data_IF_548926589623
#
_entry.id   IF_548926589623
#
_cell.length_a   1.000
_cell.length_b   1.000
_cell.length_c   1.000
_cell.angle_alpha   90.00
_cell.angle_beta   90.00
_cell.angle_gamma   90.00
#
_symmetry.space_group_name_H-M   'P 1'
#
loop_
_entity.id
_entity.type
_entity.pdbx_description
1 polymer ?
#
# COMPACT_ATOMS: atom_id res chain seq x y z
N UNK A 1 30.64 38.15 18.42
CA UNK A 1 28.87 37.75 18.51
C UNK A 1 28.39 37.96 17.31
N UNK A 2 28.19 37.05 16.76
CA UNK A 2 27.25 37.02 15.55
C UNK A 2 26.19 36.38 15.84
N UNK A 3 24.46 37.04 15.47
CA UNK A 3 23.34 36.61 15.64
C UNK A 3 23.48 37.13 13.84
N UNK A 4 22.79 35.80 13.14
CA UNK A 4 22.45 36.14 11.83
C UNK A 4 21.14 35.51 12.43
N UNK A 5 19.89 36.38 12.17
CA UNK A 5 18.64 36.01 12.18
C UNK A 5 18.42 35.59 10.22
N UNK A 6 18.39 34.01 10.29
CA UNK A 6 17.97 33.52 8.85
C UNK A 6 16.47 34.05 8.69
N UNK A 7 15.98 34.56 7.92
CA UNK A 7 14.81 35.30 7.42
C UNK A 7 13.69 34.11 7.14
N UNK A 8 12.94 33.96 7.55
CA UNK A 8 11.63 33.12 6.79
C UNK A 8 10.93 33.78 6.10
N UNK A 9 11.16 32.98 5.14
CA UNK A 9 10.38 32.88 3.18
C UNK A 9 8.79 33.69 3.56
N UNK A 10 8.87 34.64 3.68
CA UNK A 10 7.63 35.32 3.62
C UNK A 10 7.24 35.51 2.08
N UNK A 11 6.80 34.35 1.33
CA UNK A 11 6.33 34.53 0.10
C UNK A 11 5.23 35.86 -0.38
N UNK A 12 5.63 37.32 -0.52
CA UNK A 12 4.71 37.66 -1.05
C UNK A 12 4.85 37.56 -3.31
N UNK A 13 3.23 37.16 -2.90
CA UNK A 13 3.10 36.57 -4.10
C UNK A 13 1.94 37.67 -5.01
N UNK A 14 2.01 39.04 -5.77
CA UNK A 14 1.26 39.77 -6.51
C UNK A 14 2.24 39.23 -7.63
N UNK A 15 1.47 38.22 -8.37
CA UNK A 15 2.03 38.43 -9.54
C UNK A 15 2.17 37.16 -10.50
N UNK A 16 0.64 36.43 -11.01
CA UNK A 16 0.72 35.69 -11.79
C UNK A 16 -0.57 35.05 -11.80
N UNK A 17 -1.84 35.33 -12.82
CA UNK A 17 -3.24 34.43 -12.41
C UNK A 17 -2.91 33.05 -12.65
N UNK A 18 -1.70 32.87 -12.91
CA UNK A 18 -1.62 31.00 -13.50
C UNK A 18 -1.49 30.32 -11.53
N UNK A 19 -2.53 28.90 -11.89
CA UNK A 19 -2.66 28.24 -10.67
C UNK A 19 -1.08 27.71 -10.58
N UNK A 20 -1.16 27.58 -8.98
CA UNK A 20 0.11 26.65 -8.51
C UNK A 20 -0.10 25.30 -8.96
N UNK A 21 1.49 24.41 -8.94
CA UNK A 21 1.19 23.26 -9.26
C UNK A 21 1.01 22.44 -7.76
N UNK A 22 0.19 21.10 -8.08
CA UNK A 22 0.01 20.22 -6.85
C UNK A 22 0.97 19.09 -7.15
N UNK A 23 1.24 18.75 -5.97
CA UNK A 23 2.40 17.14 -6.10
C UNK A 23 1.26 16.76 -5.03
N UNK A 24 1.46 15.39 -6.30
CA UNK A 24 1.10 13.95 -5.44
C UNK A 24 2.26 12.92 -5.06
N UNK A 25 1.86 12.27 -4.06
CA UNK A 25 3.07 11.53 -3.53
C UNK A 25 2.83 9.97 -4.11
N UNK A 26 3.40 9.46 -4.86
CA UNK A 26 3.62 7.60 -5.47
C UNK A 26 4.98 6.92 -4.76
N UNK A 27 4.09 5.82 -3.94
CA UNK A 27 4.96 5.19 -2.88
C UNK A 27 5.40 3.92 -3.75
N UNK A 28 4.90 4.24 -5.02
CA UNK A 28 5.98 2.96 -5.77
C UNK A 28 4.86 1.69 -6.25
N UNK A 29 3.57 1.52 -5.12
CA UNK A 29 2.69 0.26 -6.14
C UNK A 29 1.84 0.95 -7.15
N UNK A 30 0.98 -0.31 -7.87
CA UNK A 30 0.30 0.19 -9.16
C UNK A 30 -1.07 0.85 -8.45
N UNK A 31 -1.50 0.63 -7.70
CA UNK A 31 -3.30 1.34 -7.31
C UNK A 31 -2.83 2.42 -6.92
N UNK A 32 -1.76 2.62 -5.91
CA UNK A 32 -1.90 4.63 -6.31
C UNK A 32 -1.07 5.25 -7.03
N UNK A 33 -0.42 4.55 -8.77
CA UNK A 33 -0.36 5.24 -9.80
C UNK A 33 -1.83 5.70 -10.38
N UNK A 34 -2.78 4.41 -9.97
CA UNK A 34 -4.19 5.02 -11.17
C UNK A 34 -4.48 5.72 -10.36
N UNK A 35 -4.90 5.73 -9.13
CA UNK A 35 -5.44 7.12 -8.07
C UNK A 35 -4.96 8.46 -8.78
N UNK A 36 -3.77 8.47 -8.47
CA UNK A 36 -3.01 9.52 -8.87
C UNK A 36 -2.90 10.24 -10.68
N UNK A 37 -3.16 9.34 -11.51
CA UNK A 37 -3.64 9.25 -12.82
C UNK A 37 -4.84 9.84 -13.15
N UNK A 38 -5.65 9.45 -12.45
CA UNK A 38 -7.53 9.99 -12.27
C UNK A 38 -7.18 11.21 -11.77
N UNK A 39 -6.91 11.20 -10.76
CA UNK A 39 -6.82 12.73 -9.65
C UNK A 39 -6.27 13.78 -10.41
N UNK A 40 -5.10 13.35 -11.40
CA UNK A 40 -4.28 14.28 -11.94
C UNK A 40 -5.19 14.59 -13.21
N UNK A 41 -5.94 13.62 -13.49
CA UNK A 41 -6.59 14.08 -15.15
C UNK A 41 -7.77 14.68 -14.62
N UNK A 42 -8.77 14.94 -13.45
CA UNK A 42 -9.69 15.73 -12.89
C UNK A 42 -9.41 17.13 -12.75
N UNK A 43 -8.06 17.40 -12.06
CA UNK A 43 -7.15 18.56 -11.62
C UNK A 43 -7.13 19.21 -12.91
N UNK A 44 -6.12 18.66 -14.06
CA UNK A 44 -5.56 19.23 -14.76
C UNK A 44 -6.36 19.55 -15.69
N UNK A 45 -7.51 18.75 -16.17
CA UNK A 45 -8.75 18.99 -17.12
C UNK A 45 -9.85 19.80 -16.78
N UNK A 46 -10.17 19.37 -15.31
CA UNK A 46 -11.48 19.94 -15.27
C UNK A 46 -11.30 21.09 -14.50
N UNK A 47 -9.90 21.50 -13.56
CA UNK A 47 -9.99 22.68 -13.03
C UNK A 47 -8.94 23.28 -13.24
N UNK A 48 -7.81 23.16 -14.02
CA UNK A 48 -6.70 24.21 -15.01
C UNK A 48 -5.54 23.94 -13.92
N UNK A 49 -5.09 22.95 -13.50
CA UNK A 49 -3.95 22.89 -12.18
C UNK A 49 -2.65 22.72 -13.14
N UNK A 50 -1.72 22.43 -12.98
CA UNK A 50 -0.57 21.33 -13.28
C UNK A 50 -0.57 20.39 -11.70
N UNK A 51 -0.11 18.85 -12.41
CA UNK A 51 0.11 18.48 -11.18
C UNK A 51 1.92 17.77 -11.78
N UNK A 52 2.15 17.46 -10.51
CA UNK A 52 3.75 16.53 -10.14
C UNK A 52 3.19 15.44 -9.19
N UNK A 53 4.47 14.39 -9.56
CA UNK A 53 4.62 13.27 -8.43
C UNK A 53 5.64 13.18 -7.98
N UNK A 54 5.69 13.48 -6.59
CA UNK A 54 7.12 12.94 -5.95
C UNK A 54 6.91 11.32 -5.42
N UNK A 55 8.15 10.54 -6.09
CA UNK A 55 7.78 9.24 -5.97
C UNK A 55 8.75 9.08 -4.44
N UNK A 56 8.79 8.26 -3.67
CA UNK A 56 9.89 7.80 -2.90
C UNK A 56 9.35 6.52 -1.26
N UNK A 57 9.75 6.19 -0.53
CA UNK A 57 9.25 5.48 0.13
C UNK A 57 7.77 5.87 1.44
N UNK A 58 7.08 5.06 1.51
CA UNK A 58 6.05 5.12 2.55
C UNK A 58 6.31 6.02 3.30
N UNK A 59 7.26 6.22 4.52
CA UNK A 59 7.36 6.90 5.28
C UNK A 59 8.02 8.47 4.47
N UNK A 60 8.56 8.31 3.57
CA UNK A 60 9.11 9.44 2.97
C UNK A 60 8.15 10.26 2.29
N UNK A 61 6.91 9.74 1.50
CA UNK A 61 6.25 10.04 1.47
C UNK A 61 5.27 11.33 1.88
N UNK A 62 5.11 10.40 3.06
CA UNK A 62 3.99 10.86 4.63
C UNK A 62 4.70 11.75 4.91
N UNK A 63 6.04 11.66 5.18
CA UNK A 63 6.98 13.07 6.08
C UNK A 63 7.00 13.86 4.87
N UNK A 64 6.87 13.91 3.54
CA UNK A 64 6.79 14.72 2.43
C UNK A 64 5.33 15.67 2.66
N UNK A 65 4.47 14.58 2.97
CA UNK A 65 3.06 15.30 3.02
C UNK A 65 2.59 16.02 4.28
N UNK A 66 3.47 15.63 5.26
CA UNK A 66 3.57 16.97 6.72
C UNK A 66 4.23 18.20 6.76
N UNK A 67 5.14 17.84 5.86
CA UNK A 67 5.81 19.35 5.40
C UNK A 67 5.26 19.99 4.52
N UNK A 68 4.30 19.78 3.46
CA UNK A 68 3.76 20.37 2.62
C UNK A 68 4.89 20.26 0.87
N UNK A 69 5.85 19.41 1.34
CA UNK A 69 6.72 18.94 -0.06
C UNK A 69 5.08 18.24 -1.38
N UNK A 70 4.86 17.72 -0.53
CA UNK A 70 3.58 16.88 -1.05
C UNK A 70 2.25 17.42 -0.66
N UNK A 71 1.37 17.71 -1.43
CA UNK A 71 0.15 18.03 -1.43
C UNK A 71 -0.71 17.26 -0.91
N UNK A 72 -1.17 15.91 -1.95
CA UNK A 72 -1.74 15.28 -1.72
C UNK A 72 -1.67 13.68 -1.73
N UNK A 73 -1.80 13.06 -1.10
CA UNK A 73 -1.89 11.41 -1.16
C UNK A 73 -2.55 10.85 -1.17
N UNK A 74 -2.96 9.91 -2.46
CA UNK A 74 -4.06 9.21 -2.79
C UNK A 74 -4.04 8.13 -2.32
N UNK A 75 -3.56 7.58 -1.47
CA UNK A 75 -3.40 6.37 -0.81
C UNK A 75 -2.30 5.95 0.33
N UNK A 76 -3.49 6.45 1.48
CA UNK A 76 -2.19 6.21 2.92
C UNK A 76 -3.04 5.16 3.40
N UNK A 77 -1.83 4.10 4.02
CA UNK A 77 -2.04 3.24 4.62
C UNK A 77 -1.29 3.30 5.87
N UNK A 78 -2.62 3.89 6.47
CA UNK A 78 -2.36 4.49 7.50
C UNK A 78 -1.73 3.49 8.67
N UNK A 79 -1.97 2.17 8.98
CA UNK A 79 -1.72 1.36 10.33
C UNK A 79 -0.51 0.56 10.23
N UNK A 80 0.45 0.49 8.55
CA UNK A 80 1.78 0.36 8.28
C UNK A 80 2.41 1.59 8.89
N UNK A 81 2.30 2.40 9.00
CA UNK A 81 3.49 3.91 9.30
C UNK A 81 2.38 4.81 10.60
N UNK A 82 1.56 4.22 11.41
CA UNK A 82 0.20 4.67 12.43
C UNK A 82 1.30 5.53 13.11
N UNK A 83 2.45 5.69 13.58
CA UNK A 83 3.25 6.96 14.66
C UNK A 83 3.39 7.92 13.49
N UNK A 84 4.07 7.93 12.67
CA UNK A 84 4.34 9.21 11.72
C UNK A 84 2.95 9.66 11.32
N UNK A 85 1.99 9.13 11.00
CA UNK A 85 1.02 9.39 10.36
C UNK A 85 -0.79 9.94 11.41
N UNK A 86 -0.16 9.27 12.45
CA UNK A 86 -1.16 9.87 13.73
C UNK A 86 -0.62 10.95 14.30
N UNK A 87 0.49 11.45 14.08
CA UNK A 87 1.04 12.46 15.05
C UNK A 87 1.03 13.60 13.93
N UNK A 88 1.37 13.37 12.39
CA UNK A 88 1.11 14.26 11.21
C UNK A 88 -0.89 15.27 11.62
N UNK A 89 -2.04 13.86 12.29
CA UNK A 89 -2.47 14.63 12.31
C UNK A 89 -2.80 14.97 13.90
N UNK A 90 -2.37 14.78 14.64
CA UNK A 90 -2.59 15.64 16.08
C UNK A 90 -1.54 16.92 16.04
N UNK A 91 -0.55 16.81 14.92
CA UNK A 91 0.18 18.67 14.64
C UNK A 91 -0.84 19.13 13.76
N UNK A 92 -1.90 18.95 12.76
CA UNK A 92 -2.87 19.63 12.08
C UNK A 92 -1.90 19.86 10.79
N UNK A 93 -1.00 18.97 10.32
CA UNK A 93 -0.32 18.98 9.80
C UNK A 93 -0.83 18.18 8.06
N UNK A 94 -1.57 16.94 8.60
CA UNK A 94 -1.75 16.13 7.68
C UNK A 94 -3.88 16.57 7.71
N UNK A 95 -4.60 16.14 6.66
CA UNK A 95 -6.13 16.14 6.83
C UNK A 95 -6.61 14.94 5.94
N UNK A 96 -7.17 14.28 6.46
CA UNK A 96 -8.16 13.39 5.89
C UNK A 96 -9.25 13.90 5.22
N UNK A 97 -9.23 13.61 3.98
CA UNK A 97 -10.26 14.22 3.03
C UNK A 97 -11.04 12.96 2.99
N UNK A 98 -10.86 11.79 2.73
CA UNK A 98 -11.72 10.31 3.05
C UNK A 98 -11.54 9.35 3.33
N UNK A 99 -12.06 8.13 3.27
CA UNK A 99 -10.94 7.10 3.23
C UNK A 99 -11.60 6.35 1.87
N UNK A 100 -10.50 5.90 1.27
CA UNK A 100 -10.31 4.88 0.01
C UNK A 100 -11.69 3.62 0.45
N UNK A 101 -10.60 2.69 1.20
CA UNK A 101 -11.21 1.47 1.16
C UNK A 101 -10.82 1.23 2.90
N UNK A 102 -11.84 0.38 3.78
CA UNK A 102 -11.18 0.03 5.03
C UNK A 102 -11.18 -1.10 5.07
N UNK A 103 -11.52 -2.41 4.21
CA UNK A 103 -12.05 -3.82 4.26
C UNK A 103 -11.00 -4.57 3.39
N UNK A 104 -9.68 -4.10 3.35
CA UNK A 104 -8.27 -4.52 3.19
C UNK A 104 -8.15 -5.64 3.86
N UNK A 105 -6.82 -6.45 3.51
CA UNK A 105 -6.06 -8.15 3.50
C UNK A 105 -4.82 -8.32 3.48
N UNK A 106 -3.71 -7.54 3.97
CA UNK A 106 -2.40 -7.98 3.48
C UNK A 106 -1.74 -9.29 4.33
N UNK A 107 -0.26 -9.52 3.73
CA UNK A 107 0.12 -10.69 4.57
C UNK A 107 1.03 -11.65 3.72
N UNK A 108 1.11 -12.60 4.20
CA UNK A 108 1.86 -13.38 3.18
C UNK A 108 0.43 -14.89 2.50
N UNK A 109 0.33 -14.91 1.24
CA UNK A 109 -0.44 -15.11 0.56
C UNK A 109 0.23 -16.86 -0.16
N UNK A 110 -0.34 -17.64 -0.32
CA UNK A 110 -0.29 -18.20 -1.31
C UNK A 110 -1.69 -18.65 -2.36
N UNK A 111 -0.96 -19.37 -3.60
CA UNK A 111 -2.00 -19.40 -4.75
C UNK A 111 -2.89 -20.78 -4.25
N UNK A 112 -4.16 -20.63 -4.35
CA UNK A 112 -4.91 -21.69 -3.10
C UNK A 112 -4.67 -23.05 -3.58
N UNK A 113 -4.48 -23.24 -4.62
CA UNK A 113 -4.43 -24.73 -4.71
C UNK A 113 -2.92 -25.67 -4.42
N UNK A 114 -1.81 -24.41 -3.86
CA UNK A 114 -0.83 -25.19 -2.88
C UNK A 114 -1.37 -26.21 -1.95
N UNK A 115 -2.58 -25.82 -1.31
CA UNK A 115 -3.35 -25.96 -0.16
C UNK A 115 -4.61 -27.05 -0.47
N UNK A 116 -5.28 -26.81 -1.68
CA UNK A 116 -6.52 -27.93 -1.70
C UNK A 116 -6.14 -28.50 -3.36
N UNK A 117 -4.98 -28.12 -4.05
CA UNK A 117 -4.81 -28.72 -4.95
C UNK A 117 -5.84 -27.91 -6.60
N UNK A 118 -5.57 -28.78 -7.81
CA UNK A 118 -6.26 -27.44 -8.60
C UNK A 118 -6.66 -28.85 -9.65
N UNK A 119 -7.64 -29.61 -9.57
CA UNK A 119 -7.93 -30.78 -10.52
C UNK A 119 -8.27 -30.56 -11.71
N UNK A 120 -8.74 -29.62 -12.32
CA UNK A 120 -8.88 -28.90 -13.64
C UNK A 120 -7.50 -28.82 -14.55
N UNK A 121 -6.16 -28.40 -13.86
CA UNK A 121 -5.13 -28.07 -14.20
C UNK A 121 -4.25 -29.19 -13.78
N UNK A 122 -4.52 -30.43 -13.39
CA UNK A 122 -4.01 -31.63 -12.96
C UNK A 122 -2.45 -31.89 -11.78
N UNK A 123 -2.92 -30.41 -11.15
CA UNK A 123 -1.84 -30.32 -9.36
C UNK A 123 -2.70 -31.00 -8.33
N UNK A 124 -2.14 -31.99 -7.69
CA UNK A 124 -2.65 -32.06 -6.27
C UNK A 124 -2.23 -31.40 -5.15
N UNK A 125 -2.66 -31.60 -4.35
CA UNK A 125 -2.38 -30.86 -3.41
C UNK A 125 -1.13 -31.10 -2.33
N UNK A 126 -0.17 -29.52 -2.29
CA UNK A 126 1.09 -30.32 -1.76
C UNK A 126 1.29 -29.58 -0.64
N UNK A 127 0.52 -28.80 0.21
CA UNK A 127 0.44 -28.32 1.57
C UNK A 127 -0.71 -28.26 2.46
N UNK A 128 -1.67 -29.40 2.09
CA UNK A 128 -3.19 -29.36 2.64
C UNK A 128 -3.29 -28.90 3.82
N UNK A 129 -2.06 -28.61 4.65
CA UNK A 129 -2.18 -28.55 6.23
C UNK A 129 -1.77 -27.25 6.84
N UNK A 130 -1.01 -26.46 5.76
CA UNK A 130 -0.49 -25.03 5.69
C UNK A 130 -1.66 -23.69 5.70
N UNK A 131 -2.10 -23.64 7.09
CA UNK A 131 -2.92 -22.83 7.24
C UNK A 131 -2.68 -21.02 7.78
N UNK A 132 -2.08 -21.18 8.62
CA UNK A 132 -0.93 -20.33 8.90
C UNK A 132 0.08 -20.16 8.95
N UNK A 133 1.08 -18.82 9.12
CA UNK A 133 2.47 -18.23 8.52
C UNK A 133 3.72 -19.36 9.67
N UNK A 134 3.10 -19.87 10.56
CA UNK A 134 3.37 -20.82 12.00
C UNK A 134 3.39 -22.08 11.04
N UNK A 135 2.93 -22.52 10.36
CA UNK A 135 2.90 -23.63 9.40
C UNK A 135 4.03 -23.70 8.58
N UNK A 136 4.84 -22.70 7.96
CA UNK A 136 5.61 -22.85 6.80
C UNK A 136 6.85 -23.37 7.49
N UNK A 137 7.45 -23.34 8.63
CA UNK A 137 8.56 -24.22 8.75
C UNK A 137 8.59 -25.44 8.62
N UNK A 138 7.12 -26.57 8.69
CA UNK A 138 6.62 -27.91 8.02
C UNK A 138 7.28 -27.73 6.63
N UNK A 139 6.78 -26.97 5.61
CA UNK A 139 6.60 -26.82 4.40
C UNK A 139 7.87 -26.22 3.69
N UNK A 140 8.87 -25.81 3.75
CA UNK A 140 10.12 -25.23 3.33
C UNK A 140 10.37 -25.97 2.07
N UNK A 141 10.60 -27.02 2.28
CA UNK A 141 10.87 -28.06 0.80
C UNK A 141 9.96 -27.67 -0.41
N UNK A 142 8.55 -27.50 0.02
CA UNK A 142 7.78 -27.18 -1.08
C UNK A 142 8.38 -25.66 -1.94
N UNK A 143 8.06 -24.84 -1.35
CA UNK A 143 9.01 -23.18 -1.66
C UNK A 143 9.95 -23.31 -1.81
N UNK A 144 10.89 -24.27 -2.15
CA UNK A 144 13.00 -24.25 -2.31
C UNK A 144 13.07 -23.05 -3.06
N UNK A 145 14.40 -22.46 -2.33
CA UNK A 145 14.67 -20.82 -3.08
C UNK A 145 15.58 -21.97 -4.49
N UNK A 146 15.41 -21.27 -5.26
CA UNK A 146 16.61 -21.53 -6.79
C UNK A 146 17.82 -21.15 -6.40
N UNK A 147 17.95 -20.02 -5.59
CA UNK A 147 19.32 -19.69 -5.51
C UNK A 147 19.82 -20.42 -4.06
N UNK A 148 18.85 -20.86 -3.28
CA UNK A 148 19.46 -21.49 -2.00
C UNK A 148 18.83 -22.59 -1.95
N UNK A 149 19.37 -24.05 -1.90
CA UNK A 149 18.40 -25.49 -2.30
C UNK A 149 18.73 -25.94 -0.76
N UNK A 150 18.91 -25.31 0.08
CA UNK A 150 19.02 -25.80 1.38
C UNK A 150 17.50 -25.00 2.28
N UNK A 151 17.00 -24.09 1.84
CA UNK A 151 15.77 -23.32 2.30
C UNK A 151 15.26 -22.75 1.25
N UNK A 152 13.33 -22.64 2.05
CA UNK A 152 12.28 -21.81 0.88
C UNK A 152 13.10 -20.50 0.71
N UNK A 153 11.85 -19.80 0.03
CA UNK A 153 11.75 -18.86 -0.49
C UNK A 153 10.75 -18.25 0.10
N UNK A 154 10.66 -17.24 0.42
CA UNK A 154 9.32 -16.00 0.95
C UNK A 154 9.65 -14.81 0.13
N UNK A 155 8.90 -14.43 -0.75
CA UNK A 155 9.11 -13.27 -1.52
C UNK A 155 8.57 -12.30 -0.61
N UNK A 156 9.28 -11.05 -0.23
CA UNK A 156 9.09 -10.14 0.52
C UNK A 156 8.18 -8.95 -0.29
N UNK A 157 7.89 -7.84 0.97
CA UNK A 157 7.40 -6.74 0.43
C UNK A 157 8.62 -5.67 -0.46
N UNK A 158 8.31 -4.95 -1.59
CA UNK A 158 8.99 -4.49 -2.54
C UNK A 158 9.85 -3.23 -1.33
N UNK A 159 11.03 -2.74 -1.58
CA UNK A 159 12.02 -2.17 -0.68
C UNK A 159 11.31 -0.41 -0.30
N UNK A 160 11.22 -0.32 0.72
CA UNK A 160 10.45 0.94 0.75
C UNK A 160 9.22 1.32 0.98
N UNK A 161 8.65 -0.08 1.02
CA UNK A 161 7.30 0.09 1.78
C UNK A 161 7.16 -0.41 3.09
N UNK A 162 6.37 0.49 3.80
CA UNK A 162 6.14 -0.46 5.50
C UNK A 162 6.08 -1.83 5.46
N UNK A 163 5.21 -2.37 4.93
CA UNK A 163 5.27 -4.01 4.68
C UNK A 163 6.60 -4.18 4.81
N UNK A 164 7.43 -4.40 3.88
CA UNK A 164 8.84 -4.69 4.45
C UNK A 164 9.59 -4.78 5.59
N UNK A 165 9.49 -3.97 6.20
CA UNK A 165 9.93 -3.43 7.44
C UNK A 165 9.22 -4.42 8.60
N UNK A 166 7.81 -4.53 8.28
CA UNK A 166 6.95 -5.37 9.33
C UNK A 166 7.05 -6.98 8.92
N UNK A 167 7.79 -7.56 7.87
CA UNK A 167 7.74 -8.83 7.39
C UNK A 167 9.15 -9.49 7.70
N UNK A 168 10.05 -8.84 7.36
CA UNK A 168 11.23 -8.70 8.14
C UNK A 168 11.57 -9.10 9.64
N UNK A 169 10.56 -8.12 10.42
CA UNK A 169 10.56 -8.24 11.77
C UNK A 169 9.62 -9.46 12.03
N UNK A 170 9.04 -9.88 11.83
CA UNK A 170 7.84 -11.13 11.72
C UNK A 170 8.23 -12.26 11.35
N UNK A 171 9.15 -12.37 10.27
CA UNK A 171 10.73 -13.58 10.22
C UNK A 171 10.92 -13.76 11.09
N UNK A 172 11.98 -12.74 11.67
CA UNK A 172 13.16 -13.00 13.09
C UNK A 172 11.76 -13.36 14.49
N UNK A 173 10.94 -12.85 14.56
CA UNK A 173 9.52 -13.27 15.36
C UNK A 173 9.06 -14.89 15.67
N UNK A 174 8.97 -15.05 14.06
CA UNK A 174 8.57 -16.60 14.06
C UNK A 174 9.74 -17.24 13.54
N UNK A 175 11.27 -17.32 13.79
CA UNK A 175 12.42 -17.89 13.28
C UNK A 175 12.49 -18.49 12.21
N UNK A 176 11.53 -17.91 11.16
CA UNK A 176 11.55 -18.13 9.85
C UNK A 176 12.67 -18.04 9.07
N UNK A 177 13.44 -17.36 9.39
CA UNK A 177 14.81 -17.57 8.52
C UNK A 177 16.01 -18.18 9.13
N UNK A 178 15.24 -19.72 9.78
CA UNK A 178 16.02 -20.97 10.09
C UNK A 178 15.84 -22.04 9.14
N UNK A 179 14.66 -21.72 8.07
CA UNK A 179 13.86 -22.53 7.31
C UNK A 179 13.90 -21.70 5.72
N UNK A 180 13.36 -20.30 6.04
CA UNK A 180 13.42 -19.80 4.47
C UNK A 180 14.27 -18.26 4.07
N UNK A 181 14.47 -18.36 3.51
CA UNK A 181 15.45 -16.64 2.57
C UNK A 181 14.24 -15.83 2.65
N UNK A 182 14.11 -14.75 3.07
CA UNK A 182 13.34 -13.35 2.55
C UNK A 182 14.15 -12.82 1.76
N UNK A 183 13.30 -12.71 0.37
CA UNK A 183 13.60 -12.58 -1.37
C UNK A 183 13.22 -11.23 -1.03
N UNK A 184 13.97 -10.51 -1.52
CA UNK A 184 13.20 -9.03 -1.99
C UNK A 184 13.16 -9.19 -3.34
N UNK A 185 11.60 -8.71 -3.88
CA UNK A 185 11.16 -8.48 -5.21
C UNK A 185 12.04 -7.48 -5.91
N UNK A 186 12.46 -6.18 -5.00
CA UNK A 186 12.46 -5.06 -5.51
C UNK A 186 11.82 -4.12 -5.85
N UNK A 187 10.65 -4.78 -6.73
CA UNK A 187 9.41 -3.60 -7.13
C UNK A 187 8.09 -4.48 -6.94
N UNK A 188 7.26 -3.54 -6.95
CA UNK A 188 5.37 -4.00 -7.22
C UNK A 188 5.68 -5.12 -8.22
N UNK A 189 5.47 -4.64 -9.65
CA UNK A 189 6.25 -4.90 -10.83
C UNK A 189 6.66 -6.75 -11.14
N UNK A 190 7.95 -6.91 -10.38
CA UNK A 190 8.78 -7.84 -9.83
C UNK A 190 8.14 -8.40 -8.76
N UNK A 191 7.57 -8.32 -7.96
CA UNK A 191 6.54 -9.02 -7.43
C UNK A 191 5.46 -9.89 -7.73
N UNK A 192 4.84 -9.19 -8.69
CA UNK A 192 3.61 -9.51 -9.08
C UNK A 192 4.20 -10.91 -10.46
N UNK A 193 5.34 -10.02 -11.08
CA UNK A 193 5.57 -11.53 -12.30
C UNK A 193 6.40 -12.41 -11.48
N UNK A 194 6.87 -12.31 -10.23
CA UNK A 194 7.02 -13.66 -9.38
C UNK A 194 5.49 -14.42 -9.04
N UNK A 195 4.82 -14.31 -8.52
CA UNK A 195 3.26 -14.34 -8.39
C UNK A 195 2.69 -15.34 -9.55
N UNK A 196 2.48 -14.26 -10.55
CA UNK A 196 1.99 -14.83 -11.90
C UNK A 196 2.71 -16.05 -12.50
N UNK A 197 3.74 -15.70 -12.95
CA UNK A 197 4.57 -17.16 -13.49
C UNK A 197 4.42 -18.29 -12.40
N UNK A 198 4.70 -17.92 -11.20
CA UNK A 198 4.66 -19.08 -10.16
C UNK A 198 3.24 -20.15 -10.51
N UNK A 199 2.04 -19.24 -11.01
CA UNK A 199 0.49 -19.48 -10.91
C UNK A 199 0.14 -19.76 -12.07
N UNK A 200 0.88 -19.34 -13.25
CA UNK A 200 0.35 -19.85 -14.63
C UNK A 200 1.36 -21.21 -14.57
N UNK A 201 2.40 -21.31 -14.09
CA UNK A 201 3.00 -22.72 -13.83
C UNK A 201 2.82 -23.93 -13.41
N UNK A 202 1.99 -23.57 -12.40
CA UNK A 202 1.51 -24.30 -11.16
C UNK A 202 2.42 -24.50 -9.98
N UNK A 203 3.08 -23.88 -9.91
CA UNK A 203 4.23 -24.04 -9.33
C UNK A 203 4.05 -23.68 -7.88
N UNK A 204 4.75 -23.63 -6.51
CA UNK A 204 4.21 -23.33 -5.47
C UNK A 204 4.83 -21.97 -5.10
N UNK A 205 4.16 -20.85 -4.62
CA UNK A 205 4.89 -19.58 -4.25
C UNK A 205 4.37 -19.45 -2.95
N UNK A 206 5.21 -18.47 -1.72
CA UNK A 206 4.88 -17.44 -0.91
C UNK A 206 5.23 -16.65 -0.92
N UNK A 207 4.37 -15.59 -0.49
CA UNK A 207 4.87 -14.08 -0.19
C UNK A 207 3.84 -12.93 -0.05
N UNK A 208 4.71 -11.94 0.09
CA UNK A 208 3.55 -11.16 0.61
C UNK A 208 2.39 -10.37 -0.75
N UNK A 209 1.14 -10.05 -0.12
CA UNK A 209 0.58 -9.22 -0.92
C UNK A 209 -0.82 -8.84 -0.42
N UNK A 210 -1.27 -8.18 -1.20
CA UNK A 210 -2.49 -7.18 -0.18
C UNK A 210 -3.50 -7.47 -1.22
N UNK A 211 -4.88 -7.05 -1.06
CA UNK A 211 -6.40 -7.02 -1.37
C UNK A 211 -6.86 -5.85 -0.99
N UNK A 212 -7.62 -4.54 -2.18
CA UNK A 212 -8.08 -5.33 -2.88
C UNK A 212 -7.16 -4.72 -4.04
N UNK A 213 -6.54 -5.87 -5.25
CA UNK A 213 -6.29 -5.75 -6.51
C UNK A 213 -6.15 -6.41 -7.56
N UNK A 214 -5.42 -5.66 -9.02
CA UNK A 214 -6.79 -6.73 -10.11
C UNK A 214 -5.67 -8.20 -10.03
N UNK A 215 -4.46 -8.42 -9.15
CA UNK A 215 -3.98 -10.11 -8.94
C UNK A 215 -4.99 -10.91 -8.46
N UNK A 216 -5.83 -10.39 -6.89
CA UNK A 216 -6.47 -11.01 -5.86
C UNK A 216 -7.81 -11.18 -6.57
N UNK A 217 -7.80 -10.35 -7.79
CA UNK A 217 -9.21 -10.54 -8.59
C UNK A 217 -9.03 -11.47 -9.48
N UNK A 218 -7.99 -11.50 -10.19
CA UNK A 218 -8.00 -12.54 -11.42
C UNK A 218 -7.61 -13.72 -10.75
N UNK A 219 -6.40 -13.87 -9.78
CA UNK A 219 -6.11 -15.68 -9.31
C UNK A 219 -6.94 -16.01 -7.98
N UNK A 220 -7.10 -17.25 -7.36
CA UNK A 220 -7.44 -17.62 -6.24
C UNK A 220 -6.40 -17.82 -5.48
N UNK A 221 -6.04 -16.97 -4.77
CA UNK A 221 -5.10 -17.07 -3.63
C UNK A 221 -5.53 -17.25 -2.16
N UNK A 222 -4.89 -17.63 -1.16
CA UNK A 222 -5.55 -17.85 -0.09
C UNK A 222 -4.10 -16.91 1.10
N UNK A 223 -4.57 -16.26 1.93
CA UNK A 223 -3.88 -15.29 2.75
C UNK A 223 -3.65 -16.18 4.21
N UNK A 224 -2.52 -16.58 4.06
CA UNK A 224 -1.74 -17.29 5.69
C UNK A 224 -2.81 -16.79 6.94
N UNK A 225 -3.38 -17.23 7.83
CA UNK A 225 -3.47 -17.01 8.85
C UNK A 225 -2.28 -16.90 9.93
N UNK A 226 -2.78 -15.52 11.10
CA UNK A 226 -1.62 -15.57 11.99
C UNK A 226 -2.25 -15.55 13.36
N UNK A 227 -1.65 -14.99 14.16
CA UNK A 227 -2.22 -14.66 15.90
C UNK A 227 -3.69 -13.59 15.32
N UNK A 228 -4.58 -13.30 16.27
CA UNK A 228 -5.22 -12.45 15.84
C UNK A 228 -4.74 -11.17 16.36
N UNK A 229 -5.29 -9.62 15.72
CA UNK A 229 -4.28 -8.80 15.81
C UNK A 229 -4.58 -8.38 17.51
N UNK A 230 -3.61 -7.47 17.93
CA UNK A 230 -4.06 -6.75 19.11
C UNK A 230 -2.48 -5.76 19.06
N UNK A 231 -2.40 -4.52 19.68
CA UNK A 231 -1.56 -3.77 20.00
C UNK A 231 -0.26 -4.27 20.22
N UNK A 232 -0.61 -4.70 21.24
CA UNK A 232 0.56 -5.52 22.44
C UNK A 232 1.30 -6.26 21.44
N UNK A 233 0.95 -7.23 20.89
CA UNK A 233 1.00 -8.38 19.91
C UNK A 233 2.06 -7.75 18.91
N UNK A 234 1.50 -6.80 18.60
CA UNK A 234 2.24 -5.70 16.87
C UNK A 234 3.34 -4.76 17.26
N UNK A 235 3.33 -4.49 18.59
CA UNK A 235 4.33 -3.67 18.95
C UNK A 235 5.76 -4.36 19.50
N UNK A 236 5.29 -5.90 20.19
CA UNK A 236 6.25 -7.01 20.25
C UNK A 236 6.66 -7.70 19.30
N UNK A 237 7.14 -7.17 17.75
CA UNK A 237 7.78 -7.78 16.84
C UNK A 237 6.51 -8.05 15.84
N UNK A 238 5.68 -7.55 15.75
CA UNK A 238 4.35 -8.19 14.76
C UNK A 238 4.40 -9.35 14.93
N UNK A 239 4.06 -9.92 16.30
CA UNK A 239 3.76 -11.29 16.55
C UNK A 239 2.45 -11.52 15.56
N UNK A 240 1.47 -10.71 15.40
CA UNK A 240 -0.15 -10.96 15.25
C UNK A 240 -0.32 -10.27 13.54
N UNK A 241 -1.22 -11.03 13.03
CA UNK A 241 -1.53 -10.70 11.58
C UNK A 241 -1.94 -9.36 11.29
N UNK A 242 -1.17 -9.00 10.77
CA UNK A 242 -1.64 -7.61 9.47
C UNK A 242 -2.98 -6.89 9.79
N UNK A 243 -3.37 -5.70 10.67
CA UNK A 243 -4.64 -5.06 10.60
C UNK A 243 -5.21 -4.95 9.34
N UNK A 244 -7.00 -4.82 9.92
CA UNK A 244 -7.15 -4.41 8.31
C UNK A 244 -6.99 -2.59 8.30
N UNK A 245 -6.17 -2.02 7.03
CA UNK A 245 -5.94 -1.01 7.46
C UNK A 245 -6.84 0.28 7.10
N UNK A 246 -7.23 1.10 7.55
CA UNK A 246 -7.69 2.43 6.86
C UNK A 246 -6.79 3.03 6.05
N UNK A 247 -7.36 2.83 4.55
CA UNK A 247 -6.78 2.95 3.74
C UNK A 247 -7.58 4.73 3.09
N UNK A 248 -6.43 5.87 3.25
CA UNK A 248 -7.35 7.50 3.20
C UNK A 248 -6.83 8.00 2.33
N UNK A 249 -7.10 8.80 1.29
CA UNK A 249 -6.82 9.95 0.63
C UNK A 249 -6.30 11.22 1.85
N UNK A 250 -4.91 11.40 1.78
CA UNK A 250 -4.11 12.55 3.08
C UNK A 250 -4.21 13.86 1.81
N UNK A 251 -4.32 14.84 2.56
CA UNK A 251 -3.69 16.36 2.19
C UNK A 251 -2.84 17.15 3.12
N UNK A 252 -1.36 17.76 2.44
CA UNK A 252 -1.73 18.76 3.74
C UNK A 252 -2.27 19.69 4.01
N UNK A 253 -1.97 20.32 5.27
CA UNK A 253 -3.00 21.32 5.74
C UNK A 253 -3.05 22.71 5.51
N UNK A 254 -1.42 23.29 4.93
CA UNK A 254 -1.52 24.08 4.46
C UNK A 254 -1.80 24.89 2.60
N UNK A 255 -2.21 23.31 2.55
CA UNK A 255 -3.46 23.08 0.84
C UNK A 255 -4.15 24.34 0.99
N UNK A 256 -4.49 25.69 0.72
CA UNK A 256 -5.20 26.65 0.95
C UNK A 256 -6.17 27.06 -0.24
N UNK A 257 -4.84 26.67 -1.53
CA UNK A 257 -5.62 27.07 -2.85
C UNK A 257 -6.29 25.74 -4.07
N UNK A 258 -6.72 25.73 -4.24
CA UNK A 258 -8.15 24.82 -4.73
C UNK A 258 -9.04 23.75 -3.88
N UNK A 259 -8.93 24.42 -2.53
CA UNK A 259 -9.83 23.45 -1.20
C UNK A 259 -11.18 23.09 -2.11
N UNK A 260 -11.77 23.98 -2.48
CA UNK A 260 -13.56 23.96 -3.79
C UNK A 260 -13.15 23.09 -4.51
N UNK A 261 -11.96 23.00 -5.26
CA UNK A 261 -11.99 22.56 -6.59
C UNK A 261 -11.26 20.82 -6.32
N UNK A 262 -10.32 21.01 -5.79
CA UNK A 262 -10.03 19.52 -4.72
C UNK A 262 -11.67 18.44 -4.09
N UNK A 263 -12.51 18.97 -4.11
CA UNK A 263 -13.57 18.53 -3.58
C UNK A 263 -13.88 16.98 -3.77
N UNK A 264 -13.64 17.03 -5.28
CA UNK A 264 -13.99 15.78 -5.83
C UNK A 264 -13.04 14.41 -5.10
N UNK A 265 -12.12 14.92 -4.41
CA UNK A 265 -11.08 14.13 -3.72
C UNK A 265 -11.97 12.80 -2.69
N UNK A 266 -12.65 13.79 -2.07
CA UNK A 266 -13.79 12.80 -0.89
C UNK A 266 -14.63 11.70 -2.02
N UNK A 267 -14.71 11.98 -3.36
CA UNK A 267 -15.65 10.99 -3.66
C UNK A 267 -15.23 9.48 -3.78
N UNK A 268 -16.42 8.64 -3.90
CA UNK A 268 -15.90 6.91 -4.13
C UNK A 268 -15.36 6.79 -5.50
N UNK A 269 -15.40 7.53 -6.03
CA UNK A 269 -14.19 7.27 -7.54
C UNK A 269 -13.13 6.19 -7.20
N UNK A 270 -12.66 6.96 -6.14
CA UNK A 270 -11.63 6.04 -5.92
C UNK A 270 -11.51 5.08 -5.02
N UNK A 271 -12.39 4.66 -4.87
CA UNK A 271 -12.83 2.84 -4.10
C UNK A 271 -12.38 1.72 -4.62
N UNK A 272 -11.93 0.70 -4.47
CA UNK A 272 -11.30 -0.12 -5.36
C UNK A 272 -12.19 -0.78 -5.80
N UNK A 273 -13.30 -1.26 -4.77
CA UNK A 273 -15.10 -1.89 -5.00
C UNK A 273 -15.57 -0.87 -6.34
N UNK A 274 -15.19 -0.57 -7.30
CA UNK A 274 -16.11 0.30 -8.10
C UNK A 274 -17.12 -0.41 -8.53
N UNK A 275 -18.30 0.06 -7.41
CA UNK A 275 -19.74 -0.20 -7.81
C UNK A 275 -20.41 1.38 -8.52
N UNK A 276 -20.43 1.29 -9.95
CA UNK A 276 -20.73 2.45 -10.59
C UNK A 276 -22.04 2.72 -10.15
N UNK A 277 -22.49 3.43 -9.00
CA UNK A 277 -23.64 3.94 -8.46
C UNK A 277 -23.41 5.66 -9.07
N UNK A 278 -23.49 5.75 -10.24
CA UNK A 278 -24.14 7.23 -10.69
C UNK A 278 -25.45 7.61 -10.30
N UNK A 279 -25.56 8.04 -8.56
CA UNK A 279 -26.33 8.98 -8.23
C UNK A 279 -25.90 10.40 -9.00
N UNK A 280 -25.86 10.52 -10.39
CA UNK A 280 -26.24 11.94 -11.21
C UNK A 280 -27.33 12.55 -10.47
N UNK A 281 -27.56 13.31 -8.89
CA UNK A 281 -28.08 13.91 -8.42
C UNK A 281 -27.98 15.59 -9.83
N UNK A 282 -28.94 15.63 -10.71
CA UNK A 282 -29.01 16.55 -10.81
C UNK A 282 -30.77 16.88 -10.54
N UNK A 283 -30.92 17.98 -10.13
CA UNK A 283 -32.26 18.54 -9.90
C UNK A 283 -32.77 18.47 -11.53
N UNK A 284 -33.38 18.15 -12.03
CA UNK A 284 -34.18 18.25 -13.05
C UNK A 284 -35.77 19.19 -12.73
N UNK A 285 -35.67 20.50 -13.43
CA UNK A 285 -36.56 21.72 -12.75
C UNK A 285 -37.84 21.39 -13.50
N UNK A 286 -38.72 21.18 -12.32
CA UNK A 286 -40.31 21.69 -13.29
C UNK A 286 -40.19 22.98 -13.22
#
# INVERSE_FOLDING_TARGET
MGLGCSGARAADHHGSGEKPTLVLADAGWDSIRIHNAIAATIIEKGYGYKTEVLTGSSPIVIQGLRQGDIDICMETWTDNILELYQEGIAQGEIIELSVNFDDNAQGLYVPTYVIKGDPERGIPPLAPGLKSIKDLPRYWQIFRDPDNPAQGRIYGSPPGWAADRILRTKMETYNLQERYDYFNPGSDTALNTSLVSAYEKGEPWVGYYWDPTWITGKYDLTLLADEPYSSDKWEAGYACEFPGVKVTVAANSGLNHGRNEINFLPSPLFSPRCSFQWRLGFPLGS
#
